data_IF_058095699190
#
_entry.id   IF_058095699190
#
_cell.length_a   1.000
_cell.length_b   1.000
_cell.length_c   1.000
_cell.angle_alpha   90.00
_cell.angle_beta   90.00
_cell.angle_gamma   90.00
#
_symmetry.space_group_name_H-M   'P 1'
#
loop_
_entity.id
_entity.type
_entity.pdbx_description
1 polymer ?
#
# COMPACT_ATOMS: atom_id res chain seq x y z
N UNK A 1 8.06 11.64 1.86
CA UNK A 1 8.55 12.34 0.63
C UNK A 1 7.20 13.00 -0.07
N UNK A 2 7.01 13.69 -0.90
CA UNK A 2 6.30 14.10 -1.84
C UNK A 2 5.95 13.04 -2.88
N UNK A 3 5.33 12.56 -4.10
CA UNK A 3 4.96 11.78 -4.81
C UNK A 3 4.06 12.12 -6.01
N UNK A 4 4.50 11.69 -7.08
CA UNK A 4 3.12 11.67 -8.10
C UNK A 4 2.47 10.50 -7.89
N UNK A 5 1.05 10.92 -8.65
CA UNK A 5 0.09 9.78 -8.39
C UNK A 5 0.50 8.45 -9.54
N UNK A 6 1.15 8.43 -10.58
CA UNK A 6 1.94 7.31 -11.25
C UNK A 6 2.92 6.77 -10.58
N UNK A 7 3.77 7.86 -9.84
CA UNK A 7 4.68 7.04 -9.03
C UNK A 7 4.12 6.70 -7.61
N UNK A 8 3.29 6.39 -7.37
CA UNK A 8 2.57 5.86 -6.37
C UNK A 8 2.35 4.49 -7.61
N UNK A 9 1.69 4.60 -7.91
CA UNK A 9 1.48 3.08 -8.99
C UNK A 9 2.48 2.31 -8.98
N UNK A 10 3.67 2.95 -9.72
CA UNK A 10 4.79 2.04 -9.87
C UNK A 10 5.61 1.46 -8.25
N UNK A 11 5.51 2.42 -7.29
CA UNK A 11 5.96 1.80 -6.34
C UNK A 11 5.44 0.74 -5.59
N UNK A 12 3.71 1.00 -5.77
CA UNK A 12 2.94 -0.20 -5.44
C UNK A 12 3.38 -1.84 -6.43
N UNK A 13 3.39 -1.65 -7.35
CA UNK A 13 3.59 -2.88 -8.23
C UNK A 13 5.09 -3.09 -8.54
N UNK A 14 6.26 -2.13 -7.60
CA UNK A 14 7.64 -2.88 -7.17
C UNK A 14 7.77 -3.35 -6.22
N UNK A 15 6.72 -2.62 -5.22
CA UNK A 15 7.12 -3.47 -3.18
C UNK A 15 6.02 -4.74 -3.33
N UNK A 16 5.14 -4.77 -4.44
CA UNK A 16 4.32 -6.26 -4.32
C UNK A 16 5.11 -7.16 -5.45
N UNK A 17 6.06 -6.93 -5.87
CA UNK A 17 7.00 -7.91 -6.97
C UNK A 17 5.99 -8.04 -8.04
N UNK A 18 4.89 -7.06 -8.60
CA UNK A 18 4.25 -7.49 -9.59
C UNK A 18 3.26 -8.02 -9.10
N UNK A 19 2.74 -8.15 -7.71
CA UNK A 19 1.57 -9.54 -7.49
C UNK A 19 0.51 -8.61 -7.57
N UNK A 20 0.87 -7.54 -7.52
CA UNK A 20 -0.15 -6.04 -7.39
C UNK A 20 -0.08 -4.82 -8.35
N UNK A 21 -0.58 -5.20 -9.63
CA UNK A 21 -0.37 -3.96 -10.58
C UNK A 21 -1.65 -2.88 -10.13
N UNK A 22 -1.70 -1.46 -9.64
CA UNK A 22 -2.40 -0.75 -9.54
C UNK A 22 -2.70 0.40 -10.62
N UNK A 23 -3.63 -0.06 -11.04
CA UNK A 23 -4.28 0.82 -12.16
C UNK A 23 -4.69 2.51 -12.04
N UNK A 24 -4.29 3.05 -12.75
CA UNK A 24 -5.39 4.38 -12.44
C UNK A 24 -6.93 4.54 -12.14
N UNK A 25 -7.75 3.55 -12.63
CA UNK A 25 -8.80 3.37 -12.08
C UNK A 25 -9.35 3.40 -10.52
N UNK A 26 -7.89 3.07 -9.93
CA UNK A 26 -8.10 2.36 -8.07
C UNK A 26 -7.22 3.67 -7.40
N UNK A 27 -6.20 3.77 -8.29
CA UNK A 27 -5.35 4.88 -7.40
C UNK A 27 -6.05 6.10 -7.14
N UNK A 28 -6.41 7.14 -8.77
CA UNK A 28 -6.93 8.07 -8.70
C UNK A 28 -8.26 8.15 -7.73
N UNK A 29 -9.12 7.53 -7.56
CA UNK A 29 -10.05 7.65 -6.69
C UNK A 29 -10.01 7.36 -5.26
N UNK A 30 -8.95 6.75 -4.64
CA UNK A 30 -8.26 6.03 -3.45
C UNK A 30 -7.47 7.69 -3.03
N UNK A 31 -6.69 8.35 -3.61
CA UNK A 31 -5.93 9.52 -3.65
C UNK A 31 -6.90 10.51 -2.91
N UNK A 32 -8.16 10.91 -4.23
CA UNK A 32 -9.34 11.97 -3.56
C UNK A 32 -10.13 11.96 -2.60
N UNK A 33 -10.49 10.38 -2.00
CA UNK A 33 -11.02 10.21 -0.85
C UNK A 33 -9.43 10.29 0.55
N UNK A 34 -8.57 10.05 0.38
CA UNK A 34 -7.60 10.63 1.49
C UNK A 34 -7.17 11.78 1.31
N UNK A 35 -7.23 12.33 0.24
CA UNK A 35 -7.68 13.82 0.44
C UNK A 35 -8.48 14.74 1.18
N UNK A 36 -9.90 14.20 0.80
CA UNK A 36 -11.03 14.63 1.55
C UNK A 36 -11.26 13.97 2.92
N UNK A 37 -10.25 13.07 2.99
CA UNK A 37 -10.25 13.12 4.70
C UNK A 37 -9.35 13.44 5.18
N UNK A 38 -8.39 14.79 4.53
CA UNK A 38 -7.57 15.19 5.12
C UNK A 38 -6.04 14.73 5.49
N UNK A 39 -5.96 13.53 5.20
CA UNK A 39 -5.11 12.63 5.25
C UNK A 39 -3.80 12.71 4.63
N UNK A 40 -3.78 13.11 3.49
CA UNK A 40 -3.15 13.18 2.25
C UNK A 40 -3.50 15.30 1.83
N UNK A 41 -2.58 15.77 1.58
CA UNK A 41 -2.93 17.01 0.84
C UNK A 41 -1.96 16.54 -0.99
N UNK A 42 -2.75 17.63 -2.01
CA UNK A 42 -2.26 17.62 -3.38
C UNK A 42 -2.00 19.04 -3.98
N UNK A 43 -0.56 19.22 -4.54
CA UNK A 43 -0.37 20.60 -4.65
C UNK A 43 -0.03 20.13 -6.31
N UNK A 44 -0.11 21.31 -7.20
CA UNK A 44 -0.15 21.29 -8.78
C UNK A 44 1.80 21.82 -8.43
N UNK A 45 2.06 21.17 -9.34
CA UNK A 45 3.47 21.02 -9.52
C UNK A 45 3.91 22.34 -10.36
N UNK A 46 2.67 22.91 -11.50
CA UNK A 46 2.94 24.57 -12.24
C UNK A 46 1.29 24.45 -11.62
N UNK A 47 1.29 25.47 -10.60
CA UNK A 47 -0.16 25.88 -10.52
C UNK A 47 -1.07 26.68 -11.97
N UNK A 48 -0.60 26.77 -12.65
CA UNK A 48 -1.56 26.85 -14.12
C UNK A 48 -1.47 26.47 -15.40
N UNK A 49 -0.68 25.48 -15.23
CA UNK A 49 -0.72 24.10 -16.47
C UNK A 49 -1.57 22.88 -15.53
N UNK A 50 -1.52 22.93 -14.24
CA UNK A 50 -2.33 21.85 -13.64
C UNK A 50 -1.69 20.34 -13.86
N UNK A 51 -0.57 19.86 -14.48
CA UNK A 51 -0.14 18.74 -15.31
C UNK A 51 0.11 17.32 -14.46
N UNK A 52 0.55 18.34 -13.51
CA UNK A 52 1.44 16.80 -12.50
C UNK A 52 1.00 17.42 -11.45
N UNK A 53 -0.07 16.58 -10.09
CA UNK A 53 -0.68 16.82 -8.64
C UNK A 53 0.42 16.12 -7.93
N UNK A 54 1.20 16.51 -7.25
CA UNK A 54 2.02 16.30 -6.14
C UNK A 54 1.49 16.13 -4.76
N UNK A 55 1.63 15.00 -3.72
CA UNK A 55 0.92 14.44 -2.77
C UNK A 55 1.68 14.24 -1.47
N UNK A 56 1.37 14.69 -0.42
CA UNK A 56 1.92 14.58 0.45
C UNK A 56 1.31 13.82 1.45
N UNK A 57 1.69 13.11 2.62
CA UNK A 57 0.67 12.95 4.47
C UNK A 57 0.59 14.63 5.05
N UNK A 58 -0.37 14.57 5.51
CA UNK A 58 -0.61 15.49 6.71
C UNK A 58 -0.23 14.61 7.74
N UNK A 59 -0.70 15.73 8.82
CA UNK A 59 0.08 15.44 10.36
C UNK A 59 -1.30 14.26 10.59
N UNK A 60 -2.25 14.55 10.40
CA UNK A 60 -3.38 13.22 10.70
C UNK A 60 -3.33 12.44 9.63
N UNK A 61 -2.77 12.22 8.44
CA UNK A 61 -2.53 11.19 8.05
C UNK A 61 -0.92 10.25 8.75
N UNK A 62 -0.25 11.01 9.06
CA UNK A 62 0.84 10.80 10.10
C UNK A 62 0.69 9.42 10.75
N UNK A 63 -0.67 10.35 11.43
CA UNK A 63 -1.12 9.51 13.10
C UNK A 63 -2.04 8.52 12.72
N UNK A 64 -2.59 8.73 11.89
CA UNK A 64 -3.54 7.31 11.12
C UNK A 64 -3.05 6.56 10.19
N UNK A 65 -1.84 6.51 9.86
CA UNK A 65 -0.79 5.45 9.28
C UNK A 65 -0.06 5.07 10.02
N UNK A 66 0.40 5.54 11.17
CA UNK A 66 1.19 5.00 12.91
C UNK A 66 0.17 4.11 13.33
N UNK A 67 -1.55 4.63 13.55
CA UNK A 67 -2.23 4.16 14.18
C UNK A 67 -2.34 2.67 13.34
N UNK A 68 -2.87 2.42 11.80
CA UNK A 68 -2.99 1.56 11.55
C UNK A 68 -1.69 0.02 11.05
N UNK A 69 -0.97 0.67 10.91
CA UNK A 69 0.52 0.26 11.21
C UNK A 69 0.29 -0.94 12.44
N UNK A 70 -0.05 0.08 13.80
CA UNK A 70 0.23 -0.37 15.58
C UNK A 70 -1.05 -1.95 15.48
N UNK A 71 -2.23 -1.66 14.46
CA UNK A 71 -3.19 -2.79 14.21
C UNK A 71 -2.81 -3.72 13.32
N UNK A 72 -3.03 -3.66 11.92
CA UNK A 72 -2.62 -4.54 10.98
C UNK A 72 -1.23 -5.25 11.34
N UNK A 73 0.10 -5.02 11.34
CA UNK A 73 1.28 -5.82 11.52
C UNK A 73 1.13 -6.60 12.35
N UNK A 74 0.56 -7.05 13.71
CA UNK A 74 0.27 -8.23 14.42
C UNK A 74 -0.49 -8.78 14.31
N UNK A 75 -1.36 -8.47 13.26
CA UNK A 75 -2.20 -9.54 12.68
C UNK A 75 -2.05 -10.15 11.46
N UNK A 76 -1.32 -9.56 11.01
CA UNK A 76 -0.48 -10.05 9.36
C UNK A 76 0.72 -10.85 10.44
N UNK A 77 1.26 -10.76 11.10
CA UNK A 77 2.41 -11.90 11.27
C UNK A 77 2.30 -12.72 12.05
N UNK A 78 0.67 -13.15 12.62
CA UNK A 78 0.19 -14.31 12.81
C UNK A 78 -0.48 -15.11 11.80
N UNK A 79 -1.13 -14.11 11.11
CA UNK A 79 -1.80 -14.94 9.41
C UNK A 79 -0.33 -15.24 8.56
N UNK A 80 0.86 -14.57 8.64
CA UNK A 80 2.01 -15.59 8.18
C UNK A 80 2.45 -16.78 9.10
N UNK A 81 1.93 -16.39 10.25
CA UNK A 81 2.79 -17.68 10.62
C UNK A 81 2.07 -18.98 10.53
N UNK A 82 0.87 -18.97 10.94
CA UNK A 82 -0.39 -19.82 10.22
C UNK A 82 0.06 -20.26 8.79
N UNK A 83 0.08 -19.47 7.77
CA UNK A 83 0.37 -20.18 6.13
C UNK A 83 1.72 -20.60 6.30
N UNK A 84 2.80 -20.53 7.12
CA UNK A 84 4.05 -21.12 6.58
C UNK A 84 3.72 -22.66 7.71
N UNK A 85 3.19 -22.53 8.91
CA UNK A 85 2.80 -23.96 9.42
C UNK A 85 1.85 -24.92 8.13
N UNK A 86 1.07 -24.01 7.44
CA UNK A 86 0.60 -24.86 6.64
C UNK A 86 0.96 -25.31 5.36
N UNK A 87 2.06 -24.46 4.97
CA UNK A 87 2.72 -24.42 4.15
C UNK A 87 4.62 -25.71 4.35
N UNK A 88 4.34 -25.66 5.47
CA UNK A 88 5.15 -26.74 6.13
C UNK A 88 4.63 -28.21 6.28
N UNK A 89 3.22 -28.45 6.61
CA UNK A 89 2.50 -29.54 6.25
C UNK A 89 2.34 -30.32 5.19
N UNK A 90 1.98 -29.22 3.88
CA UNK A 90 1.92 -29.59 2.70
C UNK A 90 3.39 -30.35 2.32
N UNK A 91 4.04 -29.42 2.61
CA UNK A 91 5.52 -30.34 2.19
C UNK A 91 6.27 -31.40 3.29
N UNK A 92 5.83 -32.10 3.98
CA UNK A 92 5.59 -32.63 5.32
C UNK A 92 5.27 -34.26 4.44
N UNK A 93 4.00 -33.90 4.32
CA UNK A 93 3.45 -34.94 3.43
C UNK A 93 3.44 -35.66 2.32
N UNK A 94 3.90 -34.84 1.41
CA UNK A 94 5.06 -35.51 -0.17
C UNK A 94 6.42 -36.07 0.70
N UNK A 95 6.63 -36.45 2.41
CA UNK A 95 7.94 -36.67 2.60
C UNK A 95 7.74 -38.30 3.34
N UNK A 96 6.35 -38.62 3.70
CA UNK A 96 5.75 -39.86 4.02
C UNK A 96 5.10 -40.68 3.59
N UNK A 97 5.69 -40.52 1.81
CA UNK A 97 4.77 -41.65 0.62
C UNK A 97 5.82 -42.33 0.27
N UNK A 98 7.60 -42.19 0.83
CA UNK A 98 8.26 -43.25 0.54
C UNK A 98 8.89 -44.25 1.30
#
# INVERSE_FOLDING_TARGET
QPRYGNEVMDLITERTHGQWVANPGAIYPLMMMLEQHGLIEGEWEDPQKRTVRIYRLTQAGEQEMSRLKAIVRPKLEEAIAVLQELVQDLNGAENEIL
#
